data_IF_472123360856
#
_entry.id   IF_472123360856
#
_cell.length_a   1.000
_cell.length_b   1.000
_cell.length_c   1.000
_cell.angle_alpha   90.00
_cell.angle_beta   90.00
_cell.angle_gamma   90.00
#
_symmetry.space_group_name_H-M   'P 1'
#
loop_
_entity.id
_entity.type
_entity.pdbx_description
1 polymer ?
#
# COMPACT_ATOMS: atom_id res chain seq x y z
N UNK A 1 3.64 -30.86 -23.13
CA UNK A 1 4.80 -29.58 -23.73
C UNK A 1 4.26 -28.51 -22.64
N UNK A 2 5.79 -28.54 -22.29
CA UNK A 2 6.60 -27.09 -21.15
C UNK A 2 5.31 -26.24 -20.83
N UNK A 3 4.95 -26.34 -19.60
CA UNK A 3 4.71 -25.39 -18.49
C UNK A 3 5.63 -24.18 -18.58
N UNK A 4 5.48 -23.26 -19.34
CA UNK A 4 6.36 -21.92 -19.13
C UNK A 4 6.12 -21.57 -18.16
N UNK A 5 6.40 -21.91 -16.36
CA UNK A 5 5.95 -20.61 -15.55
C UNK A 5 7.47 -20.34 -15.09
N UNK A 6 7.53 -19.19 -15.84
CA UNK A 6 8.46 -18.05 -15.57
C UNK A 6 8.15 -17.14 -14.34
N UNK A 7 8.13 -17.63 -12.82
CA UNK A 7 8.33 -17.02 -11.91
C UNK A 7 8.92 -16.25 -11.68
N UNK A 8 8.46 -15.04 -11.84
CA UNK A 8 9.00 -14.03 -12.40
C UNK A 8 10.01 -13.18 -11.55
N UNK A 9 10.55 -13.41 -11.08
CA UNK A 9 11.87 -13.60 -10.22
C UNK A 9 11.27 -12.25 -9.46
N UNK A 10 9.95 -12.64 -8.32
CA UNK A 10 10.24 -12.10 -7.29
C UNK A 10 11.22 -11.83 -6.22
N UNK A 11 11.52 -10.56 -6.40
CA UNK A 11 12.69 -10.73 -5.16
C UNK A 11 11.95 -10.26 -4.24
N UNK A 12 11.15 -10.67 -2.57
CA UNK A 12 10.45 -10.35 -1.98
C UNK A 12 11.55 -8.90 -0.96
N UNK A 13 12.68 -9.09 -1.13
CA UNK A 13 13.50 -8.49 -0.38
C UNK A 13 13.40 -7.06 -1.12
N UNK A 14 13.68 -6.83 -2.36
CA UNK A 14 13.53 -5.25 -3.25
C UNK A 14 11.71 -4.74 -3.39
N UNK A 15 10.46 -5.61 -3.21
CA UNK A 15 9.25 -5.37 -2.45
C UNK A 15 9.52 -4.57 -1.24
N UNK A 16 10.00 -5.46 -0.42
CA UNK A 16 9.83 -4.94 1.08
C UNK A 16 10.40 -3.70 1.64
N UNK A 17 11.61 -3.68 0.55
CA UNK A 17 12.28 -2.68 0.70
C UNK A 17 11.68 -1.58 0.00
N UNK A 18 11.41 -1.49 -1.09
CA UNK A 18 10.71 -0.18 -1.58
C UNK A 18 9.26 -0.21 -0.72
N UNK A 19 8.37 -0.66 -0.32
CA UNK A 19 7.85 -0.28 0.34
C UNK A 19 7.82 0.58 2.02
N UNK A 20 9.48 0.18 2.62
CA UNK A 20 10.04 0.46 3.68
C UNK A 20 10.21 2.06 3.68
N UNK A 21 11.36 2.12 2.30
CA UNK A 21 11.25 4.01 1.69
C UNK A 21 10.60 4.41 1.41
N UNK A 22 9.25 3.96 0.47
CA UNK A 22 7.90 4.61 0.40
C UNK A 22 7.04 5.55 1.52
N UNK A 23 6.82 4.32 2.38
CA UNK A 23 6.67 4.67 3.72
C UNK A 23 7.21 5.67 4.45
N UNK A 24 8.49 5.55 4.69
CA UNK A 24 9.40 6.36 5.50
C UNK A 24 9.36 7.62 4.65
N UNK A 25 9.03 7.72 3.45
CA UNK A 25 8.78 9.11 2.56
C UNK A 25 7.72 9.61 2.80
N UNK A 26 6.44 8.62 2.53
CA UNK A 26 5.31 9.28 2.34
C UNK A 26 4.87 9.99 4.11
N UNK A 27 5.60 9.28 5.24
CA UNK A 27 5.49 9.45 6.53
C UNK A 27 5.18 11.17 6.68
N UNK A 28 7.00 11.62 5.99
CA UNK A 28 7.98 12.73 6.23
C UNK A 28 6.59 13.44 5.52
N UNK A 29 6.23 13.44 4.04
CA UNK A 29 5.37 14.04 3.27
C UNK A 29 3.75 14.94 4.26
N UNK A 30 3.42 13.54 5.07
CA UNK A 30 2.07 13.84 5.82
C UNK A 30 2.35 14.50 7.13
N UNK A 31 4.02 14.68 7.56
CA UNK A 31 4.63 15.29 8.65
C UNK A 31 4.31 16.85 8.23
N UNK A 32 4.74 17.30 7.43
CA UNK A 32 5.62 18.25 6.46
C UNK A 32 4.05 19.21 5.91
N UNK A 33 2.56 18.38 5.82
CA UNK A 33 1.71 18.69 5.07
C UNK A 33 0.80 19.36 6.26
N UNK A 34 0.83 20.64 6.34
CA UNK A 34 -0.28 21.33 7.13
C UNK A 34 -1.41 20.89 7.12
N UNK A 35 -2.33 21.17 8.19
CA UNK A 35 -4.26 20.70 8.54
C UNK A 35 -4.64 21.65 7.33
N UNK A 36 -4.62 23.10 7.31
CA UNK A 36 -5.13 23.71 6.18
C UNK A 36 -5.47 23.43 4.74
N UNK A 37 -3.99 22.43 4.58
CA UNK A 37 -3.75 21.61 3.42
C UNK A 37 -4.43 20.46 3.24
N UNK A 38 -4.78 20.34 3.80
CA UNK A 38 -5.61 18.26 3.55
C UNK A 38 -6.68 18.45 3.08
N UNK A 39 -7.67 19.61 2.74
CA UNK A 39 -8.70 19.88 2.21
C UNK A 39 -8.68 20.15 0.86
N UNK A 40 -7.49 20.55 0.30
CA UNK A 40 -6.76 21.25 -0.89
C UNK A 40 -6.94 19.60 -2.11
N UNK A 41 -7.20 20.09 -3.32
CA UNK A 41 -6.75 19.34 -4.25
C UNK A 41 -5.35 18.00 -4.48
N UNK A 42 -5.55 17.43 -4.30
CA UNK A 42 -4.29 16.09 -4.65
C UNK A 42 -3.36 16.13 -6.15
N UNK A 43 -2.40 15.82 -6.39
CA UNK A 43 -2.18 15.89 -7.66
C UNK A 43 -2.43 15.02 -8.60
N UNK A 44 -3.83 13.82 -8.00
CA UNK A 44 -4.67 13.02 -8.94
C UNK A 44 -6.06 13.60 -9.10
N UNK A 45 -6.51 13.61 -10.42
CA UNK A 45 -7.58 14.23 -10.74
C UNK A 45 -8.65 13.65 -9.94
N UNK A 46 -9.80 14.41 -9.28
CA UNK A 46 -10.91 13.93 -8.47
C UNK A 46 -10.58 13.26 -7.07
N UNK A 47 -9.28 13.59 -6.35
CA UNK A 47 -8.80 12.88 -5.09
C UNK A 47 -8.28 14.52 -4.13
N UNK A 48 -8.79 14.58 -3.00
CA UNK A 48 -8.23 15.88 -2.40
C UNK A 48 -7.19 15.07 -1.15
N UNK A 49 -5.92 15.51 -0.89
CA UNK A 49 -5.11 15.16 0.03
C UNK A 49 -5.75 14.17 1.42
N UNK A 50 -6.65 14.80 1.66
CA UNK A 50 -7.04 14.15 3.11
C UNK A 50 -7.47 12.46 2.70
N UNK A 51 -8.41 12.47 1.47
CA UNK A 51 -8.49 11.15 0.95
C UNK A 51 -7.26 10.18 0.80
N UNK A 52 -5.70 10.55 0.18
CA UNK A 52 -4.73 10.21 -0.58
C UNK A 52 -4.46 9.63 1.06
N UNK A 53 -4.26 10.51 2.35
CA UNK A 53 -4.05 10.13 4.00
C UNK A 53 -4.48 9.23 4.09
N UNK A 54 -6.30 8.97 3.94
CA UNK A 54 -7.24 8.66 4.62
C UNK A 54 -6.81 6.70 4.10
N UNK A 55 -6.84 6.66 2.68
CA UNK A 55 -6.08 5.31 1.49
C UNK A 55 -5.41 5.12 2.17
N UNK A 56 -3.46 5.70 2.16
CA UNK A 56 -2.93 4.72 2.52
C UNK A 56 -3.17 4.41 3.89
N UNK A 57 -3.41 4.95 4.80
CA UNK A 57 -3.54 4.57 6.44
C UNK A 57 -4.36 3.32 6.38
N UNK A 58 -5.59 3.12 5.90
CA UNK A 58 -6.51 2.56 5.94
C UNK A 58 -6.20 1.12 5.23
N UNK A 59 -4.87 1.35 3.95
CA UNK A 59 -4.32 0.42 3.28
C UNK A 59 -3.82 -0.27 4.12
N UNK A 60 -2.26 0.29 5.12
CA UNK A 60 -1.73 -0.60 5.85
C UNK A 60 -2.11 -1.27 7.43
N UNK A 61 -3.22 -0.73 7.51
CA UNK A 61 -4.00 -1.78 8.48
C UNK A 61 -4.93 -2.81 7.85
N UNK A 62 -5.37 -2.71 6.54
CA UNK A 62 -6.05 -3.71 6.27
C UNK A 62 -4.98 -4.86 5.53
N UNK A 63 -3.91 -4.26 4.98
CA UNK A 63 -3.03 -5.62 5.24
C UNK A 63 -2.10 -6.17 6.10
N UNK A 64 -1.95 -5.50 7.35
CA UNK A 64 -1.81 -5.89 8.81
C UNK A 64 -2.49 -7.14 9.25
N UNK A 65 -3.74 -6.74 8.68
CA UNK A 65 -4.77 -7.92 9.25
C UNK A 65 -4.60 -8.86 8.20
N UNK A 66 -4.27 -8.39 7.24
CA UNK A 66 -4.46 -9.54 6.19
C UNK A 66 -3.02 -10.84 6.65
N UNK A 67 -1.90 -9.82 6.64
CA UNK A 67 -0.99 -10.86 6.90
C UNK A 67 -0.97 -11.17 8.69
N UNK A 68 -1.54 -11.07 9.46
CA UNK A 68 -2.41 -11.63 10.65
C UNK A 68 -3.23 -13.08 11.00
N UNK A 69 -4.12 -12.61 9.56
CA UNK A 69 -4.73 -13.77 8.92
C UNK A 69 -3.65 -15.27 8.22
N UNK A 70 -2.99 -14.61 7.62
CA UNK A 70 -2.23 -15.45 6.96
C UNK A 70 -1.21 -16.30 7.63
N UNK A 71 -1.09 -15.56 8.97
CA UNK A 71 0.45 -16.42 10.04
C UNK A 71 -0.75 -17.76 10.53
N UNK A 72 -1.71 -17.01 10.82
CA UNK A 72 -2.45 -17.89 12.06
C UNK A 72 -3.32 -18.79 11.26
N UNK A 73 -3.92 -18.49 9.93
CA UNK A 73 -5.10 -18.99 9.74
C UNK A 73 -4.26 -20.37 9.31
N UNK A 74 -5.63 -21.46 8.80
CA UNK A 74 -5.53 -22.31 7.42
C UNK A 74 -6.47 -21.70 5.99
N UNK A 75 -6.68 -21.28 6.36
CA UNK A 75 -7.75 -20.68 5.20
C UNK A 75 -7.07 -19.73 4.14
N UNK A 76 -7.49 -19.54 3.17
CA UNK A 76 -6.79 -18.73 1.68
C UNK A 76 -6.33 -17.64 2.02
N UNK A 77 -5.80 -16.28 2.89
CA UNK A 77 -6.10 -14.87 3.00
C UNK A 77 -7.27 -14.43 1.97
N UNK A 78 -8.11 -13.22 1.82
CA UNK A 78 -8.35 -12.70 0.51
C UNK A 78 -7.74 -11.28 1.07
N UNK A 79 -7.47 -10.70 -0.16
CA UNK A 79 -7.10 -9.44 -0.37
C UNK A 79 -8.42 -8.56 -0.70
N UNK A 80 -9.05 -8.14 -0.50
CA UNK A 80 -9.97 -6.72 -0.24
C UNK A 80 -9.81 -5.31 -0.49
N UNK A 81 -9.60 -4.65 -1.99
CA UNK A 81 -8.90 -3.58 -1.65
C UNK A 81 -10.13 -2.58 -1.12
N UNK A 82 -9.36 -1.23 -0.63
CA UNK A 82 -10.24 -0.07 -0.34
C UNK A 82 -11.39 0.17 -0.86
N UNK A 83 -13.08 0.38 -0.53
CA UNK A 83 -14.06 0.83 -1.55
C UNK A 83 -13.46 2.20 -1.18
N UNK A 84 -14.23 3.20 -2.29
CA UNK A 84 -14.52 4.80 -2.34
C UNK A 84 -15.03 5.05 -0.99
N UNK A 85 -16.36 4.53 -0.36
CA UNK A 85 -16.53 4.89 0.44
C UNK A 85 -16.24 4.70 1.64
N UNK A 86 -15.49 3.31 1.70
CA UNK A 86 -14.35 3.33 3.15
C UNK A 86 -13.07 4.29 3.12
N UNK A 87 -12.75 4.99 1.99
CA UNK A 87 -12.04 6.13 2.13
C UNK A 87 -12.82 7.07 2.64
N UNK A 88 -14.05 7.21 1.88
CA UNK A 88 -14.34 8.93 2.49
C UNK A 88 -14.94 8.41 4.06
N UNK A 89 -15.33 8.02 4.54
CA UNK A 89 -15.38 7.49 5.65
C UNK A 89 -13.94 7.52 6.54
N UNK A 90 -12.90 6.67 6.74
CA UNK A 90 -11.98 7.34 7.01
C UNK A 90 -11.28 8.65 7.01
N UNK A 91 -11.55 9.04 5.97
CA UNK A 91 -11.35 10.86 5.43
C UNK A 91 -12.22 11.77 6.47
N UNK A 92 -13.15 11.56 7.17
CA UNK A 92 -14.06 12.12 8.11
C UNK A 92 -13.02 12.69 9.18
N UNK A 93 -12.10 11.32 9.67
CA UNK A 93 -11.06 11.76 10.55
C UNK A 93 -10.75 12.88 10.86
N UNK A 94 -10.45 13.73 12.48
CA UNK A 94 -9.53 14.76 12.57
C UNK A 94 -8.33 14.57 11.64
N UNK A 95 -7.47 15.72 11.38
CA UNK A 95 -5.98 15.51 11.00
C UNK A 95 -5.47 14.45 11.92
N UNK A 96 -5.44 15.44 13.21
CA UNK A 96 -4.67 14.24 13.87
C UNK A 96 -4.76 12.66 14.28
N UNK A 97 -5.95 12.34 13.87
CA UNK A 97 -6.41 10.80 13.76
C UNK A 97 -6.16 10.62 12.31
N UNK A 98 -5.84 10.81 11.16
CA UNK A 98 -5.86 10.55 10.10
C UNK A 98 -3.55 10.41 10.25
N UNK A 99 -3.30 10.98 11.20
CA UNK A 99 -1.91 10.94 10.92
C UNK A 99 -1.97 9.62 11.85
N UNK A 100 -2.22 9.97 13.05
CA UNK A 100 -2.26 8.69 14.21
C UNK A 100 -2.30 7.14 13.32
N UNK A 101 -3.51 7.08 12.81
CA UNK A 101 -3.95 5.91 11.78
C UNK A 101 -2.85 5.65 11.12
N UNK A 102 -2.34 6.98 9.95
CA UNK A 102 -0.91 6.19 9.38
C UNK A 102 0.39 5.68 9.68
N UNK A 103 0.71 6.36 10.94
CA UNK A 103 1.72 5.96 11.57
C UNK A 103 1.71 5.10 12.53
N UNK A 104 0.43 4.61 13.31
CA UNK A 104 0.60 3.45 13.58
C UNK A 104 0.19 1.43 12.89
N UNK A 105 -0.41 2.46 11.83
CA UNK A 105 -0.94 1.32 10.69
C UNK A 105 0.38 0.81 10.15
N UNK A 106 1.62 1.38 9.60
CA UNK A 106 2.83 1.54 9.00
C UNK A 106 3.49 1.06 10.18
N UNK A 107 3.58 1.51 11.32
CA UNK A 107 4.33 0.09 12.53
C UNK A 107 3.85 -1.19 12.51
N UNK A 108 2.81 -1.16 12.47
CA UNK A 108 2.03 -2.32 12.62
C UNK A 108 2.34 -3.62 11.69
N UNK A 109 2.03 -2.76 10.75
CA UNK A 109 2.04 -3.44 9.59
C UNK A 109 3.91 -4.24 9.11
N UNK A 110 4.55 -3.33 9.61
CA UNK A 110 5.99 -3.29 9.27
C UNK A 110 6.24 -4.86 10.52
N UNK A 111 5.81 -4.43 11.62
CA UNK A 111 6.20 -5.08 12.67
C UNK A 111 5.52 -6.47 12.07
N UNK A 112 4.42 -7.53 11.67
CA UNK A 112 3.29 -8.10 11.18
C UNK A 112 4.72 -8.82 9.73
N UNK A 113 5.17 -8.09 8.92
CA UNK A 113 6.19 -8.62 8.25
C UNK A 113 7.39 -9.24 8.83
N UNK A 114 7.93 -8.28 10.06
CA UNK A 114 9.30 -8.83 10.21
C UNK A 114 8.86 -9.97 10.70
N UNK A 115 8.18 -10.73 11.19
CA UNK A 115 7.83 -12.35 12.11
C UNK A 115 7.38 -13.25 11.07
N UNK A 116 7.16 -12.82 9.76
CA UNK A 116 6.65 -14.20 9.12
C UNK A 116 8.14 -14.99 8.41
N UNK A 117 8.02 -15.62 8.72
CA UNK A 117 9.12 -16.71 7.68
C UNK A 117 8.38 -17.15 6.57
N UNK A 118 9.79 -17.83 5.95
CA UNK A 118 9.58 -17.88 4.01
C UNK A 118 7.93 -19.09 4.10
N UNK A 119 7.81 -19.76 4.67
CA UNK A 119 6.70 -20.28 4.28
C UNK A 119 5.58 -19.53 4.24
N UNK A 120 5.15 -18.56 4.89
CA UNK A 120 3.85 -17.48 5.17
C UNK A 120 4.26 -16.54 4.35
N UNK A 121 5.34 -15.94 3.76
CA UNK A 121 5.82 -15.06 2.60
C UNK A 121 5.46 -16.29 1.40
N UNK A 122 5.31 -17.39 1.38
CA UNK A 122 5.08 -17.77 -0.16
C UNK A 122 3.82 -18.70 0.02
N UNK A 123 2.61 -18.09 0.87
CA UNK A 123 1.09 -18.41 0.83
C UNK A 123 0.53 -17.53 -0.17
N UNK A 124 -0.23 -18.35 -0.73
CA UNK A 124 -1.28 -17.45 -1.86
C UNK A 124 -2.23 -16.80 -1.27
N UNK A 125 -2.76 -15.76 -1.66
CA UNK A 125 -3.92 -14.59 -1.57
C UNK A 125 -4.45 -14.51 -2.33
N UNK A 126 -6.11 -14.70 -1.93
CA UNK A 126 -6.91 -14.15 -3.66
C UNK A 126 -7.24 -13.19 -3.66
N UNK A 127 -6.73 -12.62 -4.52
CA UNK A 127 -7.00 -11.12 -5.20
C UNK A 127 -8.52 -11.13 -6.06
N UNK A 128 -8.50 -9.98 -6.20
CA UNK A 128 -9.99 -9.34 -7.66
C UNK A 128 -9.31 -9.77 -8.65
N UNK A 129 -7.77 -9.55 -8.88
CA UNK A 129 -6.97 -9.72 -10.06
C UNK A 129 -6.75 -11.30 -10.29
N UNK A 130 -6.82 -11.38 -9.55
CA UNK A 130 -6.04 -13.61 -9.79
C UNK A 130 -5.61 -13.69 -8.28
N UNK A 131 -4.82 -15.25 -8.03
CA UNK A 131 -3.90 -15.62 -6.85
C UNK A 131 -3.02 -15.31 -7.45
N UNK A 132 -2.50 -14.45 -5.84
CA UNK A 132 -1.08 -14.08 -5.87
C UNK A 132 -0.18 -14.42 -4.79
N UNK A 133 1.34 -14.53 -4.15
CA UNK A 133 1.67 -14.54 -3.00
C UNK A 133 1.81 -13.29 -2.45
N UNK A 134 1.97 -13.57 -1.08
CA UNK A 134 2.18 -13.15 -0.14
C UNK A 134 2.84 -11.73 -0.24
N UNK A 135 4.06 -12.35 -0.70
CA UNK A 135 5.65 -11.17 -1.06
C UNK A 135 4.95 -10.45 -2.60
N UNK A 136 4.46 -11.06 -3.50
CA UNK A 136 4.14 -9.97 -4.64
C UNK A 136 3.12 -9.32 -3.96
N UNK A 137 2.07 -9.40 -3.21
CA UNK A 137 1.25 -8.28 -2.16
C UNK A 137 1.68 -7.23 -1.81
N UNK A 138 3.12 -7.26 -1.62
CA UNK A 138 3.92 -6.10 -0.78
C UNK A 138 4.15 -4.90 -1.93
N UNK A 139 4.03 -5.37 -3.06
CA UNK A 139 4.45 -4.35 -4.19
C UNK A 139 2.78 -3.61 -4.38
N UNK A 140 1.88 -3.96 -4.17
CA UNK A 140 0.59 -3.37 -3.84
C UNK A 140 1.29 -2.07 -2.86
N UNK A 141 1.63 -2.36 -1.74
CA UNK A 141 2.13 -0.98 -0.78
C UNK A 141 3.12 -0.52 -0.96
N UNK A 142 4.24 -1.04 -1.69
CA UNK A 142 5.15 0.09 -2.99
C UNK A 142 4.51 0.59 -3.48
N UNK A 143 3.28 0.52 -4.26
CA UNK A 143 2.96 1.53 -5.22
C UNK A 143 1.88 2.56 -4.45
N UNK A 144 1.47 1.93 -3.20
CA UNK A 144 0.73 3.17 -2.75
C UNK A 144 0.91 4.19 -1.78
N UNK A 145 2.58 3.77 -1.21
CA UNK A 145 2.83 5.21 -0.79
C UNK A 145 3.64 6.16 -1.60
N UNK A 146 4.47 5.57 -2.56
CA UNK A 146 5.34 6.05 -3.20
C UNK A 146 4.02 7.21 -4.35
N UNK A 147 3.05 6.19 -5.27
CA UNK A 147 2.04 7.12 -5.37
C UNK A 147 1.49 8.24 -4.43
N UNK A 148 1.27 7.64 -3.60
CA UNK A 148 0.32 8.85 -2.44
C UNK A 148 1.28 10.13 -1.88
N UNK A 149 2.57 9.55 -2.36
CA UNK A 149 3.69 11.03 -2.09
C UNK A 149 3.49 12.14 -3.40
N UNK A 150 3.27 11.32 -4.52
CA UNK A 150 2.92 11.62 -5.48
C UNK A 150 1.85 12.50 -5.19
N UNK A 151 0.31 12.08 -4.91
CA UNK A 151 -0.57 12.49 -4.70
C UNK A 151 -0.99 13.57 -3.34
N UNK A 152 0.05 13.62 -2.53
CA UNK A 152 0.63 14.90 -1.26
C UNK A 152 1.05 16.15 -2.02
N UNK A 153 1.94 15.95 -3.98
CA UNK A 153 2.94 16.96 -4.62
C UNK A 153 3.87 17.12 -3.61
N UNK A 154 4.32 15.66 -2.79
CA UNK A 154 5.83 15.58 -2.51
C UNK A 154 6.67 15.09 -2.91
N UNK A 155 6.37 14.03 -4.19
CA UNK A 155 6.99 13.29 -5.19
C UNK A 155 6.43 13.68 -6.66
N UNK A 156 7.59 13.16 -7.81
CA UNK A 156 7.13 13.13 -9.09
C UNK A 156 7.33 11.63 -9.84
N UNK A 157 7.22 11.45 -10.78
CA UNK A 157 7.18 10.36 -11.57
C UNK A 157 9.07 10.30 -11.19
N UNK A 158 10.07 11.07 -11.62
CA UNK A 158 11.30 10.85 -11.12
C UNK A 158 11.74 10.10 -9.82
N UNK A 159 10.56 10.67 -8.62
CA UNK A 159 11.12 10.39 -7.58
C UNK A 159 10.80 8.94 -7.29
N UNK A 160 9.46 8.33 -7.81
CA UNK A 160 9.15 6.92 -7.73
C UNK A 160 10.24 5.95 -8.26
N UNK A 161 10.67 5.04 -7.94
CA UNK A 161 11.62 4.13 -8.00
C UNK A 161 11.03 3.40 -9.23
N UNK A 162 12.08 3.04 -10.73
CA UNK A 162 11.46 2.30 -11.70
C UNK A 162 11.25 0.89 -11.24
N UNK A 163 11.23 0.77 -10.09
CA UNK A 163 11.32 -1.01 -9.79
C UNK A 163 9.31 -1.09 -9.83
N UNK A 164 9.09 0.17 -8.73
CA UNK A 164 8.18 0.34 -8.51
C UNK A 164 6.84 0.66 -9.72
N UNK A 165 7.04 1.56 -11.15
CA UNK A 165 6.56 1.75 -12.51
C UNK A 165 6.73 0.26 -13.15
N UNK A 166 7.44 -0.61 -12.59
CA UNK A 166 7.65 -1.85 -13.51
C UNK A 166 6.86 -3.19 -13.16
N UNK A 167 5.97 -2.80 -11.99
CA UNK A 167 5.77 -4.04 -11.41
C UNK A 167 3.95 -3.66 -11.35
N UNK A 168 3.03 -4.64 -11.96
CA UNK A 168 1.74 -5.06 -11.94
C UNK A 168 1.40 -4.84 -10.95
N UNK A 169 0.36 -4.48 -10.33
CA UNK A 169 -0.81 -4.16 -8.45
C UNK A 169 -1.85 -5.25 -8.61
N UNK A 170 -2.40 -5.39 -8.07
CA UNK A 170 -3.24 -6.66 -8.00
C UNK A 170 -4.46 -5.48 -6.91
N UNK A 171 -5.05 -4.22 -7.92
CA UNK A 171 -6.31 -3.13 -7.13
C UNK A 171 -6.29 -2.06 -8.05
N UNK A 172 -7.20 -0.89 -7.40
CA UNK A 172 -7.79 -0.25 -8.44
C UNK A 172 -6.09 0.57 -9.00
N UNK A 173 -6.42 0.92 -10.57
CA UNK A 173 -5.40 2.45 -10.58
C UNK A 173 -5.28 3.29 -10.18
N UNK A 174 -5.39 3.64 -8.74
CA UNK A 174 -5.87 5.33 -8.47
C UNK A 174 -4.77 5.95 -8.68
N UNK A 175 -3.59 5.73 -9.19
CA UNK A 175 -2.76 6.64 -8.97
C UNK A 175 -2.06 7.12 -10.15
N UNK A 176 -2.37 5.79 -11.27
CA UNK A 176 -1.83 6.04 -12.70
C UNK A 176 -2.41 7.12 -13.12
N UNK A 177 -1.66 8.07 -13.97
CA UNK A 177 -1.97 9.10 -14.86
C UNK A 177 -2.01 8.52 -15.80
N UNK A 178 -3.27 8.60 -16.83
CA UNK A 178 -3.13 7.86 -18.02
C UNK A 178 -1.76 8.65 -18.92
#
# INVERSE_FOLDING_TARGET
>A
MTADSTTADSDPLAALLAARRGTAFFSRAVQDLDDSNLDDPSALDGWVRRDIVAYVGSQARRMAELVAIARTGDEMPQWNPLSRCDIIYAATLPAVALRNLHAHAAVHLNVEWRELDTATWNRTVATPQGIVTLDELTWNRAHTVWFGAVGLGAADDGTVPKEVWARPVSGPHLFRRD
#
